data_IF_198190823014
#
_entry.id   IF_198190823014
#
_cell.length_a   1.000
_cell.length_b   1.000
_cell.length_c   1.000
_cell.angle_alpha   90.00
_cell.angle_beta   90.00
_cell.angle_gamma   90.00
#
_symmetry.space_group_name_H-M   'P 1'
#
loop_
_entity.id
_entity.type
_entity.pdbx_description
1 polymer ?
#
# COMPACT_ATOMS: atom_id res chain seq x y z
N UNK A 1 -24.22 154.97 -83.39
CA UNK A 1 -24.03 153.13 -83.28
C UNK A 1 -23.09 152.82 -82.51
N UNK A 2 -22.68 153.66 -81.73
CA UNK A 2 -21.31 152.92 -80.75
C UNK A 2 -22.16 152.52 -79.35
N UNK A 3 -23.58 152.63 -78.68
CA UNK A 3 -24.19 152.07 -77.97
C UNK A 3 -24.89 151.13 -78.26
N UNK A 4 -25.17 150.37 -79.25
CA UNK A 4 -25.64 148.96 -79.43
C UNK A 4 -24.75 147.85 -79.36
N UNK A 5 -23.72 147.94 -79.63
CA UNK A 5 -22.32 147.06 -80.05
C UNK A 5 -22.47 146.38 -77.92
N UNK A 6 -22.11 147.69 -77.39
CA UNK A 6 -21.35 147.81 -76.28
C UNK A 6 -22.49 146.88 -75.14
N UNK A 7 -23.96 146.67 -75.58
CA UNK A 7 -24.77 145.90 -74.63
C UNK A 7 -24.65 144.20 -75.21
N UNK A 8 -24.61 144.30 -76.60
CA UNK A 8 -24.32 142.56 -76.89
C UNK A 8 -22.86 142.36 -76.51
N UNK A 9 -21.63 143.61 -76.33
CA UNK A 9 -20.77 143.10 -75.52
C UNK A 9 -20.59 142.63 -73.89
N UNK A 10 -21.29 143.48 -73.29
CA UNK A 10 -22.18 143.20 -72.31
C UNK A 10 -22.79 141.35 -72.03
N UNK A 11 -23.88 141.67 -72.84
CA UNK A 11 -24.65 139.94 -72.49
C UNK A 11 -23.71 138.96 -73.47
N UNK A 12 -22.52 139.19 -73.86
CA UNK A 12 -22.06 137.73 -74.35
C UNK A 12 -20.52 137.89 -73.33
N UNK A 13 -19.99 138.98 -72.73
CA UNK A 13 -19.43 138.44 -71.18
C UNK A 13 -20.37 137.92 -70.15
N UNK A 14 -21.29 138.35 -69.96
CA UNK A 14 -22.93 137.82 -69.20
C UNK A 14 -22.74 136.51 -69.46
N UNK A 15 -22.97 135.71 -70.70
CA UNK A 15 -22.78 134.69 -71.33
C UNK A 15 -21.49 133.47 -70.87
N UNK A 16 -20.93 134.24 -71.07
CA UNK A 16 -19.23 134.01 -71.06
C UNK A 16 -18.68 133.96 -69.38
N UNK A 17 -19.47 134.51 -68.59
CA UNK A 17 -18.89 134.14 -67.10
C UNK A 17 -20.10 133.49 -66.86
N UNK A 18 -21.37 132.99 -67.15
CA UNK A 18 -22.15 131.93 -67.20
C UNK A 18 -21.40 130.94 -67.78
N UNK A 19 -20.55 130.33 -68.71
CA UNK A 19 -20.34 129.74 -69.04
C UNK A 19 -18.92 129.22 -68.20
N UNK A 20 -18.40 129.89 -67.99
CA UNK A 20 -17.18 129.92 -67.02
C UNK A 20 -17.37 129.11 -65.86
N UNK A 21 -18.54 129.71 -65.11
CA UNK A 21 -19.30 129.34 -63.90
C UNK A 21 -19.96 127.86 -64.21
N UNK A 22 -20.47 127.69 -65.36
CA UNK A 22 -21.14 125.94 -65.39
C UNK A 22 -19.96 125.58 -65.99
N UNK A 23 -18.52 125.76 -65.77
CA UNK A 23 -17.27 124.61 -66.24
C UNK A 23 -17.23 124.87 -64.85
N UNK A 24 -16.71 125.52 -64.36
CA UNK A 24 -16.42 124.97 -63.10
C UNK A 24 -16.95 124.53 -62.03
N UNK A 25 -18.59 124.03 -62.28
CA UNK A 25 -19.34 123.36 -61.28
C UNK A 25 -19.19 121.91 -61.97
N UNK A 26 -18.94 121.83 -63.07
CA UNK A 26 -18.94 120.58 -64.04
C UNK A 26 -17.55 119.84 -63.79
N UNK A 27 -16.43 120.87 -63.57
CA UNK A 27 -15.27 120.38 -62.98
C UNK A 27 -15.51 119.87 -61.35
N UNK A 28 -15.93 120.78 -60.64
CA UNK A 28 -16.15 120.39 -59.25
C UNK A 28 -16.72 119.23 -58.96
N UNK A 29 -17.91 118.97 -60.55
CA UNK A 29 -19.06 117.93 -60.01
C UNK A 29 -17.73 116.48 -60.31
N UNK A 30 -16.77 117.26 -61.86
CA UNK A 30 -15.97 115.65 -61.72
C UNK A 30 -14.89 115.23 -60.65
N UNK A 31 -14.83 116.21 -60.39
CA UNK A 31 -13.56 115.78 -59.08
C UNK A 31 -14.28 115.08 -57.67
N UNK A 32 -15.69 115.37 -57.88
CA UNK A 32 -16.56 114.46 -56.83
C UNK A 32 -17.45 112.77 -56.87
N UNK A 33 -17.06 113.06 -58.18
CA UNK A 33 -17.42 111.83 -59.01
C UNK A 33 -16.15 111.09 -59.52
N UNK A 34 -14.92 112.09 -59.12
CA UNK A 34 -13.51 110.68 -58.94
C UNK A 34 -13.37 110.17 -57.59
N UNK A 35 -13.86 111.27 -56.47
CA UNK A 35 -13.52 110.81 -55.35
C UNK A 35 -14.52 109.64 -54.94
N UNK A 36 -16.07 109.67 -55.48
CA UNK A 36 -16.52 108.54 -55.18
C UNK A 36 -15.89 107.30 -55.87
N UNK A 37 -15.76 107.25 -57.30
CA UNK A 37 -15.29 106.21 -57.28
C UNK A 37 -13.75 105.54 -57.18
N UNK A 38 -12.63 106.45 -56.37
CA UNK A 38 -12.22 105.71 -55.36
C UNK A 38 -12.39 105.34 -54.30
N UNK A 39 -13.63 105.90 -53.48
CA UNK A 39 -14.82 105.08 -52.46
C UNK A 39 -14.91 103.54 -52.96
N UNK A 40 -15.63 103.59 -53.95
CA UNK A 40 -16.07 102.10 -54.63
C UNK A 40 -15.28 101.57 -55.12
N UNK A 41 -14.26 101.91 -55.22
CA UNK A 41 -12.99 100.68 -55.70
C UNK A 41 -12.53 100.55 -53.95
N UNK A 42 -11.94 101.44 -53.23
CA UNK A 42 -12.14 100.93 -51.68
C UNK A 42 -12.65 99.48 -51.44
N UNK A 43 -13.92 100.47 -50.94
CA UNK A 43 -15.36 99.43 -50.86
C UNK A 43 -15.40 98.07 -51.40
N UNK A 44 -14.83 97.84 -52.65
CA UNK A 44 -14.94 96.63 -53.46
C UNK A 44 -13.87 95.64 -53.01
N UNK A 45 -12.54 96.40 -52.71
CA UNK A 45 -11.79 95.81 -51.98
C UNK A 45 -11.98 95.18 -51.03
N UNK A 46 -12.41 95.84 -49.91
CA UNK A 46 -12.79 95.61 -48.64
C UNK A 46 -13.75 94.20 -48.49
N UNK A 47 -14.89 94.02 -49.45
CA UNK A 47 -15.82 93.68 -49.75
C UNK A 47 -15.28 91.76 -50.29
N UNK A 48 -14.06 92.21 -51.09
CA UNK A 48 -13.26 90.69 -51.16
C UNK A 48 -12.88 90.33 -50.61
N UNK A 49 -11.76 91.25 -49.27
CA UNK A 49 -11.49 91.26 -48.45
C UNK A 49 -12.11 90.29 -47.47
N UNK A 50 -13.32 91.15 -46.82
CA UNK A 50 -14.06 90.09 -46.26
C UNK A 50 -14.64 88.66 -47.04
N UNK A 51 -15.17 88.78 -48.12
CA UNK A 51 -15.38 87.32 -48.48
C UNK A 51 -14.46 86.70 -48.42
N UNK A 52 -12.91 86.96 -48.84
CA UNK A 52 -11.66 85.48 -48.34
C UNK A 52 -11.93 84.93 -46.82
N UNK A 53 -12.20 86.22 -45.65
CA UNK A 53 -12.16 85.77 -44.69
C UNK A 53 -13.70 85.15 -44.23
N UNK A 54 -14.37 85.26 -44.31
CA UNK A 54 -15.71 84.26 -44.49
C UNK A 54 -14.95 83.38 -45.13
N UNK A 55 -14.82 82.92 -46.10
CA UNK A 55 -14.60 81.52 -46.76
C UNK A 55 -13.45 80.88 -46.23
N UNK A 56 -12.62 81.39 -45.40
CA UNK A 56 -12.02 80.72 -44.52
C UNK A 56 -12.65 80.33 -43.22
N UNK A 57 -12.66 81.10 -42.56
CA UNK A 57 -13.87 80.80 -41.25
C UNK A 57 -14.62 79.87 -41.65
N UNK A 58 -15.26 79.74 -43.04
CA UNK A 58 -16.47 78.73 -43.21
C UNK A 58 -15.58 77.29 -43.24
N UNK A 59 -14.65 76.71 -44.03
CA UNK A 59 -13.73 75.93 -43.82
C UNK A 59 -13.06 75.74 -42.72
N UNK A 60 -12.88 76.36 -41.78
CA UNK A 60 -11.61 75.89 -40.34
C UNK A 60 -13.47 75.78 -39.63
N UNK A 61 -14.46 75.96 -39.66
CA UNK A 61 -15.61 75.60 -39.07
C UNK A 61 -16.41 74.26 -39.55
N UNK A 62 -16.24 73.89 -40.76
CA UNK A 62 -16.51 72.52 -41.71
C UNK A 62 -16.03 71.65 -40.67
N UNK A 63 -14.20 72.03 -40.94
CA UNK A 63 -12.74 70.65 -40.29
C UNK A 63 -13.62 70.57 -38.64
N UNK A 64 -13.41 71.93 -38.04
CA UNK A 64 -14.09 71.41 -37.01
C UNK A 64 -15.29 70.69 -36.44
N UNK A 65 -16.22 70.85 -37.45
CA UNK A 65 -17.55 70.05 -37.18
C UNK A 65 -16.96 68.55 -37.50
N UNK A 66 -16.17 68.44 -38.29
CA UNK A 66 -15.52 67.21 -38.32
C UNK A 66 -14.98 66.30 -37.14
N UNK A 67 -14.08 67.22 -36.82
CA UNK A 67 -13.26 66.57 -35.84
C UNK A 67 -14.00 66.44 -34.28
N UNK A 68 -15.46 67.35 -34.16
CA UNK A 68 -16.38 67.03 -33.60
C UNK A 68 -16.99 65.54 -33.62
N UNK A 69 -17.44 65.83 -35.11
CA UNK A 69 -18.40 64.34 -35.45
C UNK A 69 -17.24 63.38 -34.93
N UNK A 70 -16.04 63.43 -35.30
CA UNK A 70 -15.16 61.97 -34.69
C UNK A 70 -14.73 61.52 -33.05
N UNK A 71 -14.57 62.72 -32.89
CA UNK A 71 -14.36 62.62 -31.32
C UNK A 71 -15.95 62.33 -31.06
N UNK A 72 -17.05 62.29 -31.28
CA UNK A 72 -18.33 62.05 -30.71
C UNK A 72 -18.56 60.18 -31.20
N UNK A 73 -17.90 60.14 -31.98
CA UNK A 73 -18.10 58.95 -32.32
C UNK A 73 -17.18 57.76 -31.55
N UNK A 74 -16.25 58.33 -31.41
CA UNK A 74 -15.08 58.21 -30.36
C UNK A 74 -15.43 57.94 -29.01
N UNK A 75 -16.26 58.48 -28.32
CA UNK A 75 -16.59 58.78 -26.74
C UNK A 75 -17.70 57.94 -26.73
N UNK A 76 -18.85 57.35 -27.58
CA UNK A 76 -19.74 56.67 -27.86
C UNK A 76 -18.92 55.35 -27.58
N UNK A 77 -18.02 54.96 -28.85
CA UNK A 77 -17.32 53.58 -28.88
C UNK A 77 -16.25 53.53 -27.58
N UNK A 78 -15.82 54.05 -26.39
CA UNK A 78 -15.31 54.22 -26.00
C UNK A 78 -16.29 53.89 -24.00
N UNK A 79 -17.27 54.49 -24.52
CA UNK A 79 -18.33 54.38 -23.19
C UNK A 79 -19.32 52.90 -23.41
N UNK A 80 -18.83 52.42 -24.76
CA UNK A 80 -19.80 50.70 -24.89
C UNK A 80 -18.67 50.13 -24.38
N UNK A 81 -17.03 49.95 -24.36
CA UNK A 81 -16.25 49.44 -24.21
C UNK A 81 -16.32 49.66 -22.34
N UNK A 82 -16.82 50.39 -22.19
CA UNK A 82 -16.28 50.50 -21.05
C UNK A 82 -17.30 50.17 -19.95
N UNK A 83 -18.82 49.95 -20.43
CA UNK A 83 -19.94 49.48 -19.73
C UNK A 83 -19.79 47.62 -20.35
N UNK A 84 -19.15 47.34 -21.08
CA UNK A 84 -18.69 46.15 -21.38
C UNK A 84 -17.97 45.61 -20.07
N UNK A 85 -16.49 46.28 -20.30
CA UNK A 85 -15.50 46.20 -19.38
C UNK A 85 -16.51 45.91 -17.67
N UNK A 86 -17.40 46.92 -17.20
CA UNK A 86 -17.22 47.36 -16.39
C UNK A 86 -18.53 46.15 -15.93
N UNK A 87 -19.63 45.61 -17.04
CA UNK A 87 -20.20 44.12 -16.73
C UNK A 87 -19.28 42.95 -16.12
N UNK A 88 -18.20 43.10 -16.71
CA UNK A 88 -17.74 42.07 -17.21
C UNK A 88 -16.98 41.65 -15.77
N UNK A 89 -16.20 42.78 -15.14
CA UNK A 89 -15.84 42.81 -13.33
C UNK A 89 -17.06 42.47 -12.36
N UNK A 90 -17.77 42.86 -13.06
CA UNK A 90 -19.33 42.54 -12.04
C UNK A 90 -19.28 41.26 -11.89
N UNK A 91 -19.27 40.52 -12.78
CA UNK A 91 -19.33 38.74 -13.12
C UNK A 91 -18.44 38.67 -12.50
N UNK A 92 -17.37 38.96 -12.43
CA UNK A 92 -15.86 38.18 -12.03
C UNK A 92 -15.88 38.14 -10.51
N UNK A 93 -16.45 39.59 -10.29
CA UNK A 93 -16.39 39.99 -8.83
C UNK A 93 -17.51 38.99 -8.00
N UNK A 94 -18.71 38.51 -8.44
CA UNK A 94 -19.85 37.83 -8.19
C UNK A 94 -19.15 36.00 -8.47
N UNK A 95 -18.49 35.82 -8.97
CA UNK A 95 -17.49 34.52 -9.43
C UNK A 95 -16.46 34.32 -7.71
N UNK A 96 -15.78 35.32 -7.79
CA UNK A 96 -14.95 35.26 -6.69
C UNK A 96 -15.38 34.86 -5.39
N UNK A 97 -16.74 35.60 -5.23
CA UNK A 97 -17.33 35.72 -3.93
C UNK A 97 -18.05 34.40 -3.91
N UNK A 98 -18.35 33.64 -4.72
CA UNK A 98 -19.05 32.24 -4.94
C UNK A 98 -17.68 31.64 -4.19
N UNK A 99 -16.66 31.68 -5.00
CA UNK A 99 -15.47 30.56 -5.15
C UNK A 99 -15.16 30.93 -3.65
N UNK A 100 -15.08 32.15 -2.90
CA UNK A 100 -14.70 32.23 -1.53
C UNK A 100 -15.44 31.96 -0.59
N UNK A 101 -16.28 31.63 -0.78
CA UNK A 101 -17.83 30.84 -0.08
C UNK A 101 -17.40 29.96 0.30
N UNK A 102 -17.32 28.84 -1.43
CA UNK A 102 -17.35 27.47 -1.72
C UNK A 102 -15.87 26.98 -0.61
N UNK A 103 -14.98 27.61 -0.58
CA UNK A 103 -13.05 27.24 -0.19
C UNK A 103 -13.42 27.77 1.21
N UNK A 104 -13.54 29.00 1.77
CA UNK A 104 -13.35 29.53 3.50
C UNK A 104 -15.36 29.35 3.90
N UNK A 105 -16.15 29.23 3.65
CA UNK A 105 -17.49 28.92 4.04
C UNK A 105 -18.02 30.03 4.16
N UNK A 106 -19.00 30.41 4.39
CA UNK A 106 -20.04 31.57 5.01
C UNK A 106 -19.25 32.60 6.25
N UNK A 107 -19.73 33.62 6.49
CA UNK A 107 -19.47 34.47 7.56
C UNK A 107 -20.78 34.73 8.74
N UNK A 108 -20.17 34.08 9.87
CA UNK A 108 -21.28 34.07 10.92
C UNK A 108 -21.17 35.39 11.41
N UNK A 109 -22.32 35.77 12.59
CA UNK A 109 -22.37 36.72 12.94
C UNK A 109 -21.19 37.83 13.79
N UNK A 110 -20.19 36.61 14.30
CA UNK A 110 -19.22 36.68 14.68
C UNK A 110 -17.68 36.87 13.86
N UNK A 111 -17.81 36.96 12.97
CA UNK A 111 -17.01 37.11 11.48
C UNK A 111 -16.27 35.88 11.68
N UNK A 112 -16.33 34.96 12.16
CA UNK A 112 -15.43 33.44 11.91
C UNK A 112 -16.55 33.10 11.05
N UNK A 113 -15.91 32.63 10.03
CA UNK A 113 -16.09 31.77 8.81
C UNK A 113 -16.23 30.19 9.49
N UNK A 114 -17.26 29.65 8.91
CA UNK A 114 -17.44 28.54 9.03
C UNK A 114 -17.90 27.68 7.89
N UNK A 115 -17.53 26.54 7.62
CA UNK A 115 -17.84 25.14 6.63
C UNK A 115 -16.86 25.78 5.39
N UNK A 116 -16.88 25.14 4.17
CA UNK A 116 -16.40 25.21 3.43
C UNK A 116 -15.16 24.43 3.16
N UNK A 117 -14.55 24.33 1.75
CA UNK A 117 -13.50 22.80 2.03
C UNK A 117 -12.30 23.09 2.57
N UNK A 118 -11.86 24.01 3.30
CA UNK A 118 -10.74 24.40 3.82
C UNK A 118 -11.24 23.63 5.77
N UNK A 119 -11.83 24.26 5.85
CA UNK A 119 -12.97 23.52 6.74
C UNK A 119 -13.08 21.97 6.52
N UNK A 120 -13.35 21.14 6.00
CA UNK A 120 -13.64 19.60 5.49
C UNK A 120 -12.14 19.03 5.25
N UNK A 121 -11.27 19.57 4.39
CA UNK A 121 -10.05 19.19 4.49
C UNK A 121 -9.17 19.21 5.50
N UNK A 122 -9.21 20.19 6.71
CA UNK A 122 -8.78 19.87 7.87
C UNK A 122 -9.13 18.80 8.72
N UNK A 123 -10.20 18.46 8.92
CA UNK A 123 -11.17 17.59 9.29
C UNK A 123 -10.93 16.34 8.94
N UNK A 124 -10.56 15.86 7.26
CA UNK A 124 -10.43 14.31 6.88
C UNK A 124 -8.78 14.52 6.99
N UNK A 125 -8.33 15.43 7.02
CA UNK A 125 -6.16 15.23 7.52
C UNK A 125 -6.77 14.50 8.77
N UNK A 126 -7.28 15.22 10.06
CA UNK A 126 -7.42 14.76 11.20
C UNK A 126 -7.74 12.92 11.38
N UNK A 127 -8.69 13.04 10.73
CA UNK A 127 -9.69 11.63 10.23
C UNK A 127 -8.71 10.87 9.97
N UNK A 128 -7.57 10.78 8.78
CA UNK A 128 -6.59 10.15 8.18
C UNK A 128 -6.15 10.03 9.15
N UNK A 129 -5.41 10.85 10.09
CA UNK A 129 -4.23 10.90 10.89
C UNK A 129 -4.52 10.06 12.18
N UNK A 130 -5.94 10.22 12.75
CA UNK A 130 -6.25 9.40 13.58
C UNK A 130 -6.64 7.62 13.27
N UNK A 131 -7.36 7.74 12.15
CA UNK A 131 -7.39 6.48 11.72
C UNK A 131 -5.94 5.50 11.32
N UNK A 132 -5.02 6.52 10.97
CA UNK A 132 -3.53 5.97 10.58
C UNK A 132 -3.21 5.43 11.70
N UNK A 133 -3.01 6.19 13.09
CA UNK A 133 -3.01 5.48 14.27
C UNK A 133 -3.52 4.66 15.32
N UNK A 134 -4.44 4.84 15.00
CA UNK A 134 -5.60 3.01 15.27
C UNK A 134 -5.32 2.22 14.16
N UNK A 135 -5.09 2.09 12.95
CA UNK A 135 -4.50 0.91 12.28
C UNK A 135 -2.91 0.78 12.89
N UNK A 136 -1.58 1.46 13.22
CA UNK A 136 -1.00 1.06 13.67
C UNK A 136 -1.00 0.35 14.56
N UNK A 137 -1.98 0.79 15.86
CA UNK A 137 -2.27 0.16 16.81
C UNK A 137 -2.65 -1.44 16.82
N UNK A 138 -3.88 -1.30 15.78
CA UNK A 138 -4.22 -2.59 15.73
C UNK A 138 -3.33 -3.80 15.48
N UNK A 139 -2.49 -3.03 14.44
CA UNK A 139 -1.43 -3.75 13.71
C UNK A 139 -0.80 -4.21 14.44
N UNK A 140 -0.06 -3.63 15.41
CA UNK A 140 0.30 -4.07 16.49
C UNK A 140 0.14 -5.30 17.56
N UNK A 141 -1.06 -4.86 18.32
CA UNK A 141 -1.80 -5.62 18.48
C UNK A 141 -2.04 -7.10 18.19
N UNK A 142 -2.57 -6.97 16.88
CA UNK A 142 -2.51 -8.34 16.07
C UNK A 142 -1.05 -9.09 15.72
N UNK A 143 -0.14 -8.47 15.53
CA UNK A 143 1.39 -9.03 15.19
C UNK A 143 1.66 -9.37 16.89
N UNK A 144 1.56 -8.85 17.68
CA UNK A 144 1.55 -9.77 19.07
C UNK A 144 0.98 -10.32 19.55
N UNK A 145 -0.59 -10.92 18.97
CA UNK A 145 -1.00 -12.53 19.12
C UNK A 145 -0.68 -13.25 18.62
N UNK A 146 -0.84 -12.98 17.28
CA UNK A 146 0.01 -13.98 16.52
C UNK A 146 1.22 -14.35 17.00
N UNK A 147 2.58 -13.74 17.28
CA UNK A 147 3.67 -14.00 17.95
C UNK A 147 3.37 -14.83 19.33
N UNK A 148 2.45 -14.29 19.80
CA UNK A 148 2.47 -15.40 21.17
C UNK A 148 1.08 -16.66 20.42
N UNK A 149 0.86 -16.75 19.70
CA UNK A 149 0.43 -17.59 19.08
C UNK A 149 1.59 -18.98 18.85
N UNK A 150 2.29 -18.17 17.52
CA UNK A 150 2.67 -18.99 16.84
C UNK A 150 3.76 -20.17 18.19
N UNK A 151 4.19 -20.30 18.81
CA UNK A 151 4.65 -21.48 19.56
C UNK A 151 3.38 -22.46 19.96
N UNK A 152 2.48 -21.75 20.45
CA UNK A 152 1.37 -23.02 20.64
C UNK A 152 0.67 -23.72 19.38
N UNK A 153 0.35 -22.66 18.08
CA UNK A 153 0.12 -23.53 17.32
C UNK A 153 1.73 -24.67 16.67
N UNK A 154 2.67 -24.26 16.86
CA UNK A 154 3.54 -24.95 16.59
C UNK A 154 3.77 -25.98 17.41
N UNK A 155 3.92 -25.90 18.55
CA UNK A 155 3.84 -26.95 19.40
C UNK A 155 2.57 -27.95 19.10
N UNK A 156 1.72 -27.86 19.02
CA UNK A 156 0.07 -28.61 18.82
C UNK A 156 0.61 -29.12 17.90
N UNK A 157 0.67 -28.81 16.54
CA UNK A 157 1.24 -29.21 15.03
C UNK A 157 2.50 -30.37 16.15
N UNK A 158 3.60 -30.19 16.19
CA UNK A 158 4.78 -31.04 16.07
C UNK A 158 3.87 -32.22 17.25
N UNK A 159 3.33 -32.03 18.08
CA UNK A 159 2.80 -33.36 18.73
C UNK A 159 1.28 -33.53 17.90
N UNK A 160 0.86 -33.25 17.40
CA UNK A 160 0.20 -34.22 16.25
C UNK A 160 0.82 -35.12 15.54
N UNK A 161 2.10 -33.96 14.92
CA UNK A 161 2.76 -35.09 13.72
C UNK A 161 3.55 -36.48 14.80
N UNK A 162 3.89 -36.44 15.76
CA UNK A 162 4.49 -37.14 16.81
C UNK A 162 3.43 -38.28 16.75
N UNK A 163 1.91 -37.92 17.45
CA UNK A 163 1.00 -38.83 17.32
C UNK A 163 1.02 -39.56 16.30
N UNK A 164 0.53 -38.77 15.17
CA UNK A 164 0.72 -39.81 14.04
C UNK A 164 1.29 -40.58 13.56
N UNK A 165 2.91 -40.62 14.03
CA UNK A 165 4.03 -41.22 13.34
C UNK A 165 3.96 -42.41 14.55
N UNK A 166 3.31 -42.15 15.96
CA UNK A 166 3.19 -43.06 17.19
C UNK A 166 2.27 -44.54 16.42
N UNK A 167 1.27 -43.80 16.39
CA UNK A 167 -0.24 -44.67 15.45
C UNK A 167 0.28 -45.76 14.51
N UNK A 168 1.61 -45.02 13.29
CA UNK A 168 2.02 -45.77 13.07
C UNK A 168 2.68 -46.95 12.76
N UNK A 169 3.20 -46.88 14.33
CA UNK A 169 3.91 -47.92 14.40
C UNK A 169 3.20 -48.77 15.40
N UNK A 170 1.98 -48.52 16.16
CA UNK A 170 0.89 -50.10 16.83
C UNK A 170 1.05 -50.89 15.92
N UNK A 171 0.64 -50.68 14.47
CA UNK A 171 0.09 -51.90 13.80
C UNK A 171 1.04 -53.11 13.33
N UNK A 172 2.36 -52.76 12.94
CA UNK A 172 3.75 -53.05 12.87
C UNK A 172 3.78 -54.23 14.22
N UNK A 173 3.71 -53.76 15.15
CA UNK A 173 4.53 -54.29 16.64
C UNK A 173 3.43 -54.92 16.95
N UNK A 174 2.13 -55.30 16.43
CA UNK A 174 1.18 -56.29 16.48
C UNK A 174 1.56 -56.99 15.89
N UNK A 175 1.70 -56.77 14.39
CA UNK A 175 1.93 -58.20 12.72
C UNK A 175 3.46 -58.91 13.76
N UNK A 176 4.61 -57.91 14.15
CA UNK A 176 5.74 -58.80 14.66
C UNK A 176 5.43 -59.58 15.61
N UNK A 177 4.25 -58.97 16.48
CA UNK A 177 4.28 -59.83 17.93
C UNK A 177 2.91 -61.24 17.10
N UNK A 178 2.44 -61.12 16.68
CA UNK A 178 1.43 -62.68 15.75
C UNK A 178 2.26 -63.43 15.32
N UNK A 179 3.28 -62.67 14.43
CA UNK A 179 4.12 -64.11 14.01
C UNK A 179 5.18 -64.05 14.87
N UNK A 180 5.29 -63.58 15.81
CA UNK A 180 6.63 -63.99 16.99
C UNK A 180 5.76 -65.52 17.47
N UNK A 181 4.44 -65.16 18.10
CA UNK A 181 3.90 -66.11 18.68
C UNK A 181 3.21 -67.37 17.67
N UNK A 182 2.80 -67.06 16.37
CA UNK A 182 2.85 -68.39 14.69
C UNK A 182 4.22 -68.92 14.67
N UNK A 183 5.39 -68.59 14.59
CA UNK A 183 6.33 -69.11 14.85
C UNK A 183 6.88 -70.07 16.05
N UNK A 184 6.60 -69.39 17.51
CA UNK A 184 6.69 -70.71 18.59
C UNK A 184 5.53 -71.93 18.15
N UNK A 185 4.25 -71.56 17.88
CA UNK A 185 2.75 -72.74 17.80
C UNK A 185 3.62 -73.33 16.83
N UNK A 186 4.15 -72.74 15.42
CA UNK A 186 5.07 -73.87 14.16
C UNK A 186 5.92 -74.44 14.98
N UNK A 187 6.97 -73.91 15.73
CA UNK A 187 8.18 -75.28 16.29
C UNK A 187 6.96 -76.06 17.49
N UNK A 188 6.08 -75.70 18.14
CA UNK A 188 5.23 -76.52 18.67
C UNK A 188 4.74 -77.78 17.55
N UNK A 189 3.51 -77.40 16.82
CA UNK A 189 3.21 -78.21 15.91
C UNK A 189 3.73 -79.11 15.61
N UNK A 190 5.01 -78.86 15.07
CA UNK A 190 6.00 -79.83 14.42
C UNK A 190 6.73 -80.61 15.11
N UNK A 191 6.81 -80.26 16.39
CA UNK A 191 6.93 -80.93 17.62
C UNK A 191 6.02 -82.15 17.46
N UNK A 192 4.46 -82.20 17.90
CA UNK A 192 3.72 -82.80 17.78
C UNK A 192 3.41 -83.38 16.76
N UNK A 193 3.18 -83.05 15.28
CA UNK A 193 3.28 -84.02 14.45
C UNK A 193 4.19 -84.62 14.49
N UNK A 194 5.43 -84.72 14.73
CA UNK A 194 6.77 -86.09 14.73
C UNK A 194 6.19 -86.85 16.33
N UNK A 195 5.06 -86.57 16.64
CA UNK A 195 4.98 -87.30 17.36
C UNK A 195 3.78 -88.63 16.97
N UNK A 196 2.86 -87.83 16.28
CA UNK A 196 1.44 -88.80 15.73
C UNK A 196 2.35 -89.59 14.45
N UNK A 197 3.33 -89.30 13.74
CA UNK A 197 3.89 -90.17 12.65
C UNK A 197 5.10 -90.88 13.02
N UNK A 198 5.00 -91.51 13.76
CA UNK A 198 5.82 -92.64 14.21
C UNK A 198 7.13 -92.64 15.30
N UNK A 199 7.00 -91.51 16.36
CA UNK A 199 7.77 -91.86 17.35
C UNK A 199 6.90 -91.75 18.46
N UNK A 200 6.72 -93.22 19.01
CA UNK A 200 6.10 -93.10 20.68
C UNK A 200 6.91 -92.91 21.50
N UNK A 201 7.16 -91.44 22.11
CA UNK A 201 8.11 -91.72 22.96
C UNK A 201 8.05 -92.52 23.99
N UNK A 202 8.43 -93.74 23.79
CA UNK A 202 8.60 -95.16 24.90
C UNK A 202 10.09 -94.85 25.40
N UNK A 203 10.60 -94.68 26.62
CA UNK A 203 11.55 -94.85 26.89
C UNK A 203 12.62 -95.08 26.41
N UNK A 204 12.23 -96.89 26.03
CA UNK A 204 13.19 -98.08 25.21
C UNK A 204 13.23 -97.47 23.40
N UNK A 205 12.84 -96.79 22.83
CA UNK A 205 13.18 -96.59 21.75
C UNK A 205 13.59 -95.31 21.51
N UNK A 206 14.33 -94.45 22.50
CA UNK A 206 15.47 -93.52 22.45
C UNK A 206 16.83 -94.46 22.82
N UNK A 207 16.78 -95.91 22.74
CA UNK A 207 18.00 -96.40 22.40
C UNK A 207 18.73 -96.58 21.03
N UNK A 208 17.35 -96.24 20.19
CA UNK A 208 17.89 -96.89 18.70
C UNK A 208 18.17 -95.50 17.96
N UNK A 209 19.19 -94.83 18.42
CA UNK A 209 20.00 -93.55 17.90
C UNK A 209 20.01 -93.04 16.41
N UNK A 210 20.16 -94.32 15.85
CA UNK A 210 20.19 -93.91 14.38
C UNK A 210 19.16 -93.56 13.61
N UNK A 211 18.12 -93.90 13.78
CA UNK A 211 16.20 -93.58 13.15
C UNK A 211 15.74 -92.74 13.69
N UNK A 212 16.31 -92.27 14.81
CA UNK A 212 15.27 -90.80 15.47
C UNK A 212 16.56 -89.72 15.24
N UNK A 213 18.06 -89.94 14.75
CA UNK A 213 18.66 -89.06 14.65
C UNK A 213 18.71 -88.32 13.15
N UNK A 214 18.82 -89.75 11.68
CA UNK A 214 18.30 -89.17 10.40
C UNK A 214 17.20 -88.51 10.29
N UNK A 215 15.70 -88.65 11.02
CA UNK A 215 14.44 -88.42 10.93
C UNK A 215 14.57 -86.72 11.09
N UNK A 216 15.46 -86.14 12.43
CA UNK A 216 15.60 -85.19 13.02
C UNK A 216 16.64 -84.23 12.16
N UNK A 217 17.46 -84.81 11.40
CA UNK A 217 18.55 -83.75 10.65
C UNK A 217 17.77 -83.51 9.64
N UNK A 218 16.93 -84.20 8.62
CA UNK A 218 16.46 -84.06 7.54
C UNK A 218 15.11 -82.63 8.17
N UNK A 219 14.84 -82.07 9.20
CA UNK A 219 13.80 -81.48 9.62
C UNK A 219 14.44 -80.45 9.92
N UNK A 220 16.17 -80.29 10.30
CA UNK A 220 16.96 -79.19 10.74
C UNK A 220 16.67 -77.89 10.21
N UNK A 221 16.26 -77.74 9.19
CA UNK A 221 15.93 -76.44 8.14
C UNK A 221 14.86 -75.86 8.20
N UNK A 222 14.19 -76.72 8.83
CA UNK A 222 12.59 -76.12 8.97
C UNK A 222 12.50 -75.54 10.37
N UNK A 223 13.13 -76.25 11.63
CA UNK A 223 13.53 -75.70 12.34
C UNK A 223 14.26 -74.39 12.79
N UNK A 224 15.41 -74.23 11.60
CA UNK A 224 15.73 -73.76 11.83
C UNK A 224 15.62 -71.66 11.22
N UNK A 225 14.82 -72.39 10.20
CA UNK A 225 13.89 -71.26 9.43
C UNK A 225 12.73 -71.04 10.58
N UNK A 226 12.08 -71.55 11.48
CA UNK A 226 11.32 -70.89 12.16
C UNK A 226 12.16 -70.06 13.77
N UNK A 227 13.34 -70.49 13.96
CA UNK A 227 13.76 -70.44 14.95
C UNK A 227 14.16 -68.57 14.98
N UNK A 228 14.94 -68.88 13.41
CA UNK A 228 15.60 -67.78 12.59
C UNK A 228 14.15 -66.73 12.62
N UNK A 229 13.20 -67.12 12.28
CA UNK A 229 11.72 -66.32 12.13
C UNK A 229 11.21 -66.03 13.68
N UNK A 230 11.67 -66.20 14.71
CA UNK A 230 11.02 -65.96 15.77
C UNK A 230 12.13 -64.81 16.56
N UNK A 231 13.42 -65.04 16.20
CA UNK A 231 14.22 -64.37 16.29
C UNK A 231 14.54 -62.90 15.74
N UNK A 232 14.04 -62.90 14.49
CA UNK A 232 13.38 -61.98 13.96
C UNK A 232 12.81 -60.77 14.12
N UNK A 233 11.62 -61.37 14.01
CA UNK A 233 9.64 -61.17 14.25
C UNK A 233 10.25 -60.35 16.09
N UNK A 234 10.78 -61.06 16.86
CA UNK A 234 11.60 -60.58 18.21
C UNK A 234 12.30 -59.19 18.02
N UNK A 235 13.42 -59.64 17.16
CA UNK A 235 13.81 -58.27 17.06
C UNK A 235 13.30 -57.39 16.61
N UNK A 236 12.45 -57.55 15.83
CA UNK A 236 11.31 -56.28 15.07
C UNK A 236 10.71 -55.41 15.81
N UNK A 237 9.62 -56.70 16.57
CA UNK A 237 8.47 -56.12 17.37
C UNK A 237 9.46 -55.14 18.51
N UNK A 238 10.89 -55.52 18.99
CA UNK A 238 11.46 -54.39 20.10
C UNK A 238 12.06 -53.03 19.08
N UNK A 239 12.58 -52.96 18.17
CA UNK A 239 12.27 -52.19 17.36
C UNK A 239 11.78 -51.37 17.12
N UNK A 240 10.09 -51.73 16.89
CA UNK A 240 9.28 -50.80 16.61
C UNK A 240 8.35 -49.99 17.46
N UNK A 241 8.41 -51.04 18.99
CA UNK A 241 8.26 -50.81 19.99
C UNK A 241 8.76 -49.51 20.98
N UNK A 242 10.24 -50.01 20.43
CA UNK A 242 11.14 -48.31 21.01
C UNK A 242 10.69 -47.31 20.42
N UNK A 243 10.41 -47.40 18.85
CA UNK A 243 9.70 -46.54 18.02
C UNK A 243 8.89 -45.52 18.93
N UNK A 244 8.07 -46.62 19.03
CA UNK A 244 6.60 -45.92 19.68
C UNK A 244 6.72 -44.98 20.92
N UNK A 245 7.74 -46.06 21.49
CA UNK A 245 7.99 -44.94 22.75
C UNK A 245 8.36 -44.06 23.13
N UNK A 246 9.47 -43.90 21.63
CA UNK A 246 9.96 -42.46 21.21
C UNK A 246 9.39 -41.00 20.93
N UNK A 247 8.33 -41.31 20.09
CA UNK A 247 7.51 -41.04 19.26
C UNK A 247 6.43 -40.72 20.62
N UNK A 248 6.31 -41.43 21.36
CA UNK A 248 5.69 -40.95 22.76
C UNK A 248 5.89 -39.98 23.36
N UNK A 249 7.22 -39.87 23.76
CA UNK A 249 7.68 -38.98 24.60
C UNK A 249 8.07 -37.58 24.05
N UNK A 250 8.36 -37.60 22.48
CA UNK A 250 8.32 -36.45 21.89
C UNK A 250 7.00 -35.92 22.11
N UNK A 251 5.79 -36.67 21.54
CA UNK A 251 4.68 -36.11 21.72
C UNK A 251 4.46 -35.41 23.34
N UNK A 252 4.47 -36.03 23.96
CA UNK A 252 4.08 -36.03 25.68
C UNK A 252 5.01 -34.69 25.82
N UNK A 253 5.91 -34.08 25.25
CA UNK A 253 7.07 -32.87 25.82
C UNK A 253 6.38 -32.13 24.64
N UNK A 254 5.95 -32.25 23.29
CA UNK A 254 5.77 -31.11 22.79
C UNK A 254 4.46 -30.59 22.99
N UNK A 255 3.47 -31.47 23.97
CA UNK A 255 1.92 -31.19 24.12
C UNK A 255 2.29 -30.18 25.61
N UNK A 256 3.16 -30.49 26.14
CA UNK A 256 3.48 -30.02 27.43
C UNK A 256 4.36 -28.64 27.46
N UNK A 257 5.07 -28.80 26.60
CA UNK A 257 5.88 -27.10 26.43
C UNK A 257 4.82 -26.33 26.73
N UNK A 258 4.10 -25.69 26.36
CA UNK A 258 3.15 -24.89 26.33
C UNK A 258 2.39 -24.77 27.55
N UNK A 259 2.38 -25.56 28.26
CA UNK A 259 1.88 -26.24 29.94
C UNK A 259 2.74 -25.24 30.48
N UNK A 260 3.95 -26.08 30.51
CA UNK A 260 4.80 -25.09 31.21
C UNK A 260 5.83 -24.32 30.99
N UNK A 261 5.83 -23.58 29.83
CA UNK A 261 6.29 -22.14 29.44
C UNK A 261 5.15 -21.30 29.74
N UNK A 262 4.06 -21.66 29.78
CA UNK A 262 2.98 -20.33 30.24
C UNK A 262 2.85 -20.58 32.12
N UNK A 263 3.05 -21.68 32.94
CA UNK A 263 2.91 -21.60 34.02
C UNK A 263 4.37 -20.94 34.18
N UNK A 264 5.64 -20.86 33.97
CA UNK A 264 6.66 -20.15 33.96
C UNK A 264 6.70 -18.71 33.79
N UNK A 265 6.36 -18.69 32.86
CA UNK A 265 5.70 -17.18 32.75
C UNK A 265 4.90 -16.11 33.32
N UNK A 266 3.77 -17.19 33.87
CA UNK A 266 2.64 -16.55 34.88
C UNK A 266 3.28 -16.47 36.36
N UNK A 267 4.78 -17.37 36.67
CA UNK A 267 5.44 -17.35 38.12
C UNK A 267 6.17 -16.40 37.85
N UNK A 268 7.05 -15.95 37.06
CA UNK A 268 8.02 -15.82 36.95
C UNK A 268 8.16 -13.86 35.79
N UNK A 269 8.80 -13.28 37.15
CA UNK A 269 9.37 -12.01 36.14
C UNK A 269 10.71 -11.59 36.87
N UNK A 270 11.57 -12.71 37.29
CA UNK A 270 12.44 -13.08 37.86
C UNK A 270 13.74 -13.61 36.52
N UNK A 271 14.82 -13.37 36.64
CA UNK A 271 16.06 -13.87 35.67
C UNK A 271 15.69 -15.20 35.77
N UNK A 272 15.98 -16.22 36.70
CA UNK A 272 15.68 -17.46 36.77
C UNK A 272 15.01 -17.97 36.00
N UNK A 273 13.43 -17.32 35.51
CA UNK A 273 12.56 -18.10 35.20
C UNK A 273 12.49 -18.19 33.85
N UNK A 274 13.43 -17.38 33.37
CA UNK A 274 14.29 -16.83 31.78
C UNK A 274 15.17 -18.11 31.30
N UNK A 275 15.94 -18.62 32.47
CA UNK A 275 16.92 -19.70 32.17
C UNK A 275 16.39 -21.02 32.19
N UNK A 276 15.31 -20.78 33.24
CA UNK A 276 14.65 -22.40 33.18
C UNK A 276 13.41 -22.60 32.04
N UNK A 277 12.97 -21.39 31.68
CA UNK A 277 12.54 -21.46 29.79
C UNK A 277 13.62 -21.85 28.85
N UNK A 278 14.93 -21.31 28.82
CA UNK A 278 15.45 -21.64 28.00
C UNK A 278 16.43 -22.99 28.09
N UNK A 279 16.25 -23.51 29.16
CA UNK A 279 16.49 -25.19 29.30
C UNK A 279 15.69 -25.94 29.03
N UNK A 280 14.51 -25.60 29.52
CA UNK A 280 13.15 -26.10 28.66
C UNK A 280 13.16 -26.12 27.61
N UNK A 281 13.61 -25.12 26.88
CA UNK A 281 13.54 -25.19 24.88
C UNK A 281 15.08 -25.70 24.50
N UNK A 282 16.24 -25.54 25.20
CA UNK A 282 17.37 -26.29 24.69
C UNK A 282 16.50 -28.12 24.88
N UNK A 283 16.31 -28.56 26.00
CA UNK A 283 15.68 -30.33 25.81
C UNK A 283 14.56 -30.56 24.83
N UNK A 284 13.45 -29.17 24.38
CA UNK A 284 12.97 -29.70 23.53
C UNK A 284 13.73 -30.14 22.55
N UNK A 285 14.52 -29.22 21.70
CA UNK A 285 15.43 -28.91 20.67
C UNK A 285 16.33 -30.22 20.53
N UNK A 286 17.14 -30.60 21.52
CA UNK A 286 17.50 -31.79 21.73
C UNK A 286 16.96 -32.84 21.32
N UNK A 287 16.08 -32.90 22.26
CA UNK A 287 15.00 -34.03 21.76
C UNK A 287 14.60 -34.37 20.00
N UNK A 288 14.18 -33.41 19.45
CA UNK A 288 13.96 -33.04 18.81
C UNK A 288 14.70 -33.44 17.34
N UNK A 289 16.23 -32.79 17.55
CA UNK A 289 16.93 -33.23 17.32
C UNK A 289 17.37 -34.55 17.28
N UNK A 290 17.42 -35.29 18.12
CA UNK A 290 17.96 -36.94 17.98
C UNK A 290 17.30 -37.92 17.20
N UNK A 291 17.92 -38.43 16.29
CA UNK A 291 17.49 -39.11 15.08
C UNK A 291 16.99 -40.57 15.71
N UNK A 292 15.93 -40.83 15.79
CA UNK A 292 15.68 -42.11 15.71
C UNK A 292 16.45 -43.34 15.55
N UNK A 293 17.02 -43.19 14.23
CA UNK A 293 18.10 -44.39 13.55
C UNK A 293 19.25 -44.43 14.75
N UNK A 294 20.02 -43.26 15.01
CA UNK A 294 21.00 -43.09 16.22
C UNK A 294 20.63 -44.18 17.28
N UNK A 295 19.67 -44.10 18.03
CA UNK A 295 18.81 -45.20 19.29
C UNK A 295 18.96 -46.58 18.35
N UNK A 296 18.68 -46.52 17.18
CA UNK A 296 18.50 -47.91 16.58
C UNK A 296 19.80 -48.96 16.75
N UNK A 297 21.18 -48.33 16.54
CA UNK A 297 22.28 -48.57 16.04
C UNK A 297 23.13 -48.99 17.82
N UNK A 298 22.47 -48.65 18.82
CA UNK A 298 23.36 -48.88 19.70
C UNK A 298 23.55 -50.59 19.34
N UNK A 299 24.87 -50.77 19.63
CA UNK A 299 25.88 -51.53 19.67
C UNK A 299 25.68 -52.10 21.17
N UNK A 300 24.88 -52.15 22.22
CA UNK A 300 24.75 -52.75 23.44
C UNK A 300 24.47 -54.00 22.94
N UNK A 301 25.63 -55.07 23.24
CA UNK A 301 25.46 -56.60 23.61
C UNK A 301 24.20 -56.75 24.17
N UNK A 302 23.40 -57.60 23.51
CA UNK A 302 22.25 -58.35 24.00
C UNK A 302 22.59 -58.78 25.11
N UNK A 303 21.56 -58.37 26.66
CA UNK A 303 21.62 -59.02 27.64
C UNK A 303 21.06 -60.19 27.52
N UNK A 304 21.60 -61.35 25.92
CA UNK A 304 21.52 -62.72 26.00
C UNK A 304 21.10 -63.79 27.56
N UNK A 305 20.19 -64.38 28.08
CA UNK A 305 19.71 -64.91 29.22
C UNK A 305 20.97 -65.62 29.36
N UNK A 306 21.50 -65.27 30.56
CA UNK A 306 22.84 -65.11 31.38
C UNK A 306 22.55 -67.14 31.63
N UNK A 307 21.67 -67.73 31.30
CA UNK A 307 22.15 -69.22 31.01
C UNK A 307 22.93 -70.02 30.32
N UNK A 308 23.38 -69.58 28.68
CA UNK A 308 23.79 -69.98 28.10
C UNK A 308 25.12 -69.39 28.00
N UNK A 309 25.85 -68.97 29.17
CA UNK A 309 27.42 -68.77 29.30
C UNK A 309 28.09 -68.73 30.68
N UNK A 310 27.11 -70.13 31.37
CA UNK A 310 28.06 -70.61 32.65
C UNK A 310 27.64 -72.06 32.38
N UNK A 311 29.00 -72.36 32.12
CA UNK A 311 28.72 -73.99 32.49
C UNK A 311 28.47 -74.74 33.89
N UNK A 312 27.64 -75.50 33.98
CA UNK A 312 27.08 -76.39 35.02
C UNK A 312 28.29 -76.50 36.53
N UNK A 313 28.29 -75.90 36.65
CA UNK A 313 29.34 -76.65 37.37
C UNK A 313 28.53 -76.85 38.83
N UNK A 314 28.56 -78.60 39.34
CA UNK A 314 28.00 -78.84 40.45
C UNK A 314 28.96 -78.89 41.47
N UNK A 315 29.29 -77.91 42.49
CA UNK A 315 30.03 -78.59 43.49
C UNK A 315 29.71 -78.64 44.85
N UNK A 316 30.12 -79.88 45.73
CA UNK A 316 29.74 -80.40 46.75
C UNK A 316 30.14 -79.79 47.84
N UNK A 317 29.82 -79.78 48.75
CA UNK A 317 30.21 -79.63 50.17
C UNK A 317 31.32 -78.65 50.76
N UNK A 318 30.76 -78.16 51.76
CA UNK A 318 32.14 -77.84 52.81
C UNK A 318 32.53 -76.52 53.21
N UNK A 319 31.96 -76.25 54.16
CA UNK A 319 33.28 -75.45 55.61
C UNK A 319 33.37 -73.64 55.53
N UNK A 320 32.43 -73.17 55.91
CA UNK A 320 32.66 -72.63 57.22
C UNK A 320 34.13 -71.32 57.24
N UNK A 321 33.36 -70.12 58.12
CA UNK A 321 33.76 -69.19 58.86
C UNK A 321 35.18 -68.01 57.78
N UNK A 322 34.52 -66.71 58.38
CA UNK A 322 34.66 -65.66 58.75
C UNK A 322 35.67 -64.67 58.33
N UNK A 323 35.11 -63.42 58.44
CA UNK A 323 34.91 -62.46 59.02
C UNK A 323 35.04 -61.20 58.77
N UNK A 324 34.40 -59.77 59.47
CA UNK A 324 34.24 -58.81 59.25
C UNK A 324 35.41 -57.84 59.27
N UNK A 325 35.73 -56.73 58.45
CA UNK A 325 36.12 -55.96 58.66
C UNK A 325 36.22 -54.91 57.29
#
# INVERSE_FOLDING_TARGET
>A
MARSNREKLKELQAALEQVEQKAQQVEQKLDESQVFLDQISQHKTSAEQWRGEIETIKNQSSEAIGEIKTLKEEIEETKDELTEKLNTVEVKKEDIDKFFIKIFGEKNEQGKRTGGLSVRLSEKEKEADTFLNAQEKRYKELFEKIESLLPGATSTGLAQAYYDQKISYKWPVIIWAIVFILALVGVFITGLLSYENGVKLSFEELLNVEQATSKLIARIPFFFALIWLAAFSSKQYRQNKRLEQEYAHKEVLAKSYQGYKRELESQGKTATDKEIIGALHKVLVATIAKNPSEIMDDGHKEDTPSIWTKPLSLTIFGKNKDEQK
#
